data_IF_698419550576
#
_entry.id   IF_698419550576
#
_cell.length_a   1.000
_cell.length_b   1.000
_cell.length_c   1.000
_cell.angle_alpha   90.00
_cell.angle_beta   90.00
_cell.angle_gamma   90.00
#
_symmetry.space_group_name_H-M   'P 1'
#
loop_
_entity.id
_entity.type
_entity.pdbx_description
1 polymer ?
#
# COMPACT_ATOMS: atom_id res chain seq x y z
N UNK A 1 -10.57 9.69 -11.50
CA UNK A 1 -9.06 8.88 -10.89
C UNK A 1 -9.89 8.04 -9.80
N UNK A 2 -8.69 7.18 -9.67
CA UNK A 2 -9.09 5.98 -8.44
C UNK A 2 -8.72 6.70 -6.87
N UNK A 3 -9.43 6.24 -5.87
CA UNK A 3 -8.99 6.38 -4.13
C UNK A 3 -9.22 4.96 -3.69
N UNK A 4 -7.90 4.59 -3.07
CA UNK A 4 -8.46 3.39 -2.16
C UNK A 4 -7.63 3.45 -0.75
N UNK A 5 -8.79 2.94 0.25
CA UNK A 5 -8.35 3.30 1.77
C UNK A 5 -6.81 2.27 1.55
N UNK A 6 -5.56 2.99 2.14
CA UNK A 6 -4.65 2.14 2.40
C UNK A 6 -4.65 1.50 3.69
N UNK A 7 -4.48 0.39 4.60
CA UNK A 7 -4.73 0.28 6.21
C UNK A 7 -3.21 -0.10 6.36
N UNK A 8 -2.22 0.39 6.98
CA UNK A 8 -0.89 -0.28 7.71
C UNK A 8 -1.31 -1.16 8.73
N UNK A 9 -1.98 -1.32 9.87
CA UNK A 9 -2.65 -1.93 10.72
C UNK A 9 -1.32 -1.55 11.25
N UNK A 10 -0.66 -0.85 12.44
CA UNK A 10 0.50 -0.52 12.98
C UNK A 10 -0.57 -0.94 14.59
N UNK A 11 0.50 -1.45 15.20
CA UNK A 11 0.14 -1.61 16.96
C UNK A 11 0.03 -0.41 17.26
N UNK A 12 -1.32 -0.24 18.04
CA UNK A 12 -2.15 0.79 18.33
C UNK A 12 -0.95 1.70 20.02
N UNK A 13 -1.12 0.52 20.77
CA UNK A 13 -0.56 0.52 22.42
C UNK A 13 1.06 0.59 22.20
N UNK A 14 1.90 0.71 22.03
CA UNK A 14 3.47 1.13 22.15
C UNK A 14 3.46 1.87 23.53
N UNK A 15 4.04 1.53 24.05
CA UNK A 15 4.75 2.83 25.37
C UNK A 15 5.22 4.14 24.81
N UNK A 16 5.18 4.72 25.82
CA UNK A 16 5.55 5.82 25.80
C UNK A 16 7.14 6.07 25.84
N UNK A 17 7.85 5.54 26.15
CA UNK A 17 9.67 5.16 26.41
C UNK A 17 10.29 4.21 25.02
N UNK A 18 8.86 3.73 24.15
CA UNK A 18 9.36 3.10 23.31
C UNK A 18 10.28 3.75 22.63
N UNK A 19 10.73 4.25 22.17
CA UNK A 19 11.88 4.66 21.55
C UNK A 19 13.22 4.93 21.97
N UNK A 20 12.68 4.78 23.28
CA UNK A 20 14.24 4.77 24.12
C UNK A 20 14.60 3.39 24.77
N UNK A 21 13.83 2.39 24.59
CA UNK A 21 14.15 1.22 24.90
C UNK A 21 14.41 0.23 23.58
N UNK A 22 13.68 0.91 22.61
CA UNK A 22 13.96 -0.59 21.41
C UNK A 22 14.62 0.70 20.40
N UNK A 23 15.50 0.09 19.42
CA UNK A 23 16.42 0.85 18.24
C UNK A 23 15.44 0.52 16.94
N UNK A 24 14.17 -0.25 17.12
CA UNK A 24 13.58 -0.41 15.71
C UNK A 24 12.17 -0.90 15.95
N UNK A 25 10.70 -0.66 15.38
CA UNK A 25 9.47 -1.31 15.73
C UNK A 25 9.91 -2.34 14.62
N UNK A 26 11.01 -2.59 13.54
CA UNK A 26 10.91 -3.91 12.72
C UNK A 26 11.26 -4.79 13.35
N UNK A 27 12.53 -4.52 14.26
CA UNK A 27 13.25 -6.53 14.45
C UNK A 27 13.60 -6.66 16.04
N UNK A 28 13.30 -5.36 17.11
CA UNK A 28 13.56 -5.78 18.52
C UNK A 28 12.92 -5.88 19.92
N UNK A 29 11.22 -5.35 19.55
CA UNK A 29 10.38 -4.97 20.45
C UNK A 29 9.89 -6.45 20.24
N UNK A 30 10.26 -6.98 21.22
CA UNK A 30 9.41 -8.74 21.85
C UNK A 30 7.75 -8.62 22.15
N UNK A 31 6.97 -9.10 21.57
CA UNK A 31 5.82 -9.54 21.36
C UNK A 31 5.11 -9.19 22.67
N UNK A 32 5.78 -10.36 23.45
CA UNK A 32 5.15 -11.12 24.40
C UNK A 32 5.07 -9.80 25.54
N UNK A 33 6.27 -8.73 25.57
CA UNK A 33 6.71 -7.46 26.83
C UNK A 33 5.33 -6.68 26.38
N UNK A 34 5.01 -6.38 24.83
CA UNK A 34 4.26 -5.68 24.18
C UNK A 34 2.94 -5.44 23.84
N UNK A 35 2.58 -6.80 23.50
CA UNK A 35 1.17 -6.82 23.22
C UNK A 35 0.60 -7.70 23.59
N UNK A 36 -0.60 -7.81 23.45
CA UNK A 36 -1.17 -8.67 23.99
C UNK A 36 -2.51 -9.05 23.37
N UNK A 37 -3.01 -10.70 22.72
CA UNK A 37 -3.33 -11.28 22.12
C UNK A 37 -4.54 -10.81 21.50
N UNK A 38 -5.10 -10.39 22.85
CA UNK A 38 -7.05 -10.24 22.49
C UNK A 38 -6.89 -9.39 21.97
N UNK A 39 -6.31 -8.18 22.44
CA UNK A 39 -6.02 -6.57 21.76
C UNK A 39 -5.66 -7.05 20.43
N UNK A 40 -4.56 -7.74 20.12
CA UNK A 40 -4.68 -7.91 18.51
C UNK A 40 -5.54 -8.18 17.82
N UNK A 41 -6.34 -9.39 18.37
CA UNK A 41 -7.59 -9.81 17.39
C UNK A 41 -8.61 -8.56 17.49
N UNK A 42 -8.87 -7.51 18.25
CA UNK A 42 -9.74 -7.10 18.25
C UNK A 42 -9.31 -6.01 17.34
N UNK A 43 -7.76 -5.90 17.13
CA UNK A 43 -7.34 -4.87 16.17
C UNK A 43 -7.63 -5.22 14.45
N UNK A 44 -7.42 -6.71 14.51
CA UNK A 44 -7.93 -7.28 13.03
C UNK A 44 -9.30 -6.79 12.84
N UNK A 45 -10.46 -7.21 13.59
CA UNK A 45 -11.81 -7.33 13.48
C UNK A 45 -12.21 -5.59 13.18
N UNK A 46 -11.34 -4.25 14.00
CA UNK A 46 -11.51 -3.40 13.75
C UNK A 46 -10.92 -2.81 12.30
N UNK A 47 -10.13 -3.12 11.81
CA UNK A 47 -9.35 -3.27 10.54
C UNK A 47 -10.69 -3.42 9.47
N UNK A 48 -11.35 -4.72 8.94
CA UNK A 48 -12.21 -5.43 8.78
C UNK A 48 -12.68 -4.68 8.46
N UNK A 49 -13.39 -3.92 9.60
CA UNK A 49 -15.03 -3.42 9.73
C UNK A 49 -14.52 -1.35 9.05
N UNK A 50 -13.60 -1.32 9.25
CA UNK A 50 -12.74 0.01 8.85
C UNK A 50 -12.59 0.12 7.02
N UNK A 51 -12.09 -1.08 6.21
CA UNK A 51 -12.00 -1.50 5.40
C UNK A 51 -13.58 -1.70 4.71
N UNK A 52 -14.15 -2.56 4.89
CA UNK A 52 -15.87 -2.71 4.96
C UNK A 52 -16.40 -1.64 4.89
N UNK A 53 -16.62 -0.64 5.68
CA UNK A 53 -17.31 0.56 5.87
C UNK A 53 -16.74 1.38 4.75
N UNK A 54 -15.68 1.64 4.53
CA UNK A 54 -14.98 2.72 3.73
C UNK A 54 -15.48 2.34 2.33
N UNK A 55 -15.56 1.06 1.66
CA UNK A 55 -16.13 -0.12 0.49
C UNK A 55 -18.01 0.14 0.77
N UNK A 56 -18.41 0.40 1.70
CA UNK A 56 -19.83 0.55 2.03
C UNK A 56 -20.05 2.11 1.74
N UNK A 57 -19.31 3.54 1.71
CA UNK A 57 -18.82 4.48 1.76
C UNK A 57 -18.80 4.80 0.09
N UNK A 58 -18.04 3.90 -0.67
CA UNK A 58 -18.15 4.45 -1.89
C UNK A 58 -16.72 4.48 -2.18
N UNK A 59 -15.09 3.96 -1.48
CA UNK A 59 -14.00 4.41 -1.97
C UNK A 59 -14.04 3.22 -2.91
N UNK A 60 -12.94 4.11 -4.30
CA UNK A 60 -12.86 2.71 -5.05
C UNK A 60 -12.03 1.55 -5.16
N UNK A 61 -11.37 1.41 -3.77
CA UNK A 61 -10.55 0.28 -3.40
C UNK A 61 -10.14 0.30 -2.31
N UNK A 62 -9.82 -1.16 -1.53
CA UNK A 62 -9.80 -1.56 -0.17
C UNK A 62 -7.86 -2.11 -0.15
N UNK A 63 -7.38 -1.65 0.71
CA UNK A 63 -5.90 -2.08 0.31
C UNK A 63 -5.22 -2.80 1.54
N UNK A 64 -4.63 -3.48 1.87
CA UNK A 64 -4.20 -4.51 2.26
C UNK A 64 -2.47 -4.81 2.13
N UNK A 65 -1.59 -5.24 3.32
CA UNK A 65 -0.42 -5.15 2.47
C UNK A 65 0.45 -6.13 3.75
N UNK A 66 1.62 -6.80 3.59
CA UNK A 66 2.53 -7.46 4.44
C UNK A 66 3.74 -7.28 5.11
N UNK A 67 3.78 -7.39 6.20
CA UNK A 67 4.94 -7.12 7.43
C UNK A 67 5.07 -8.26 8.49
N UNK A 68 6.08 -8.85 8.46
CA UNK A 68 6.29 -9.32 9.39
C UNK A 68 7.39 -9.52 10.89
N UNK A 69 6.67 -10.24 11.83
CA UNK A 69 7.46 -10.67 13.24
C UNK A 69 7.63 -8.60 13.96
N UNK A 70 6.70 -7.60 13.93
CA UNK A 70 7.01 -6.46 13.96
C UNK A 70 6.01 -5.51 14.60
N UNK A 71 5.80 -4.43 15.10
CA UNK A 71 4.75 -3.63 15.39
C UNK A 71 4.34 -2.55 14.43
N UNK A 72 5.50 -2.51 13.02
CA UNK A 72 4.82 -1.92 12.46
C UNK A 72 3.75 -1.38 11.13
N UNK A 73 3.41 -3.05 11.04
CA UNK A 73 2.26 -3.22 10.56
C UNK A 73 2.07 -4.99 10.42
N UNK A 74 1.27 -5.47 11.67
CA UNK A 74 1.20 -6.79 12.01
C UNK A 74 0.26 -7.63 10.96
N UNK A 75 0.35 -7.54 9.72
CA UNK A 75 -0.38 -8.36 8.48
C UNK A 75 0.29 -9.44 8.33
N UNK A 76 0.50 -10.34 8.66
CA UNK A 76 1.69 -11.31 7.82
C UNK A 76 1.26 -12.09 6.90
N UNK A 77 -0.13 -12.27 6.35
CA UNK A 77 -0.71 -12.64 5.87
C UNK A 77 -1.66 -11.82 5.34
N UNK A 78 -1.43 -10.92 3.68
CA UNK A 78 -2.53 -9.82 3.62
C UNK A 78 -3.97 -10.61 2.79
N UNK A 79 -3.50 -12.41 2.54
CA UNK A 79 -4.25 -12.77 1.21
C UNK A 79 -5.34 -13.84 2.35
N UNK A 80 -5.29 -13.55 3.41
CA UNK A 80 -6.19 -13.92 4.33
C UNK A 80 -7.27 -12.93 4.41
N UNK A 81 -6.57 -11.85 5.20
CA UNK A 81 -7.61 -10.29 5.09
C UNK A 81 -8.45 -10.24 4.07
N UNK A 82 -7.88 -10.01 2.51
CA UNK A 82 -8.50 -10.14 1.29
C UNK A 82 -9.10 -10.48 0.72
N UNK A 83 -9.07 -12.45 1.46
CA UNK A 83 -10.26 -13.16 1.53
C UNK A 83 -11.08 -12.86 1.78
N UNK A 84 -11.42 -12.57 3.07
CA UNK A 84 -12.47 -11.80 4.01
C UNK A 84 -13.34 -10.85 3.13
N UNK A 85 -12.32 -9.55 2.62
CA UNK A 85 -12.72 -8.60 2.28
C UNK A 85 -13.30 -8.96 0.87
N UNK A 86 -12.70 -9.90 0.19
CA UNK A 86 -13.43 -10.03 -1.23
C UNK A 86 -14.78 -11.06 -1.05
N UNK A 87 -15.12 -11.20 0.22
CA UNK A 87 -16.22 -12.16 0.27
C UNK A 87 -17.00 -10.91 1.11
N UNK A 88 -16.88 -10.03 2.15
CA UNK A 88 -17.82 -9.05 2.68
C UNK A 88 -18.16 -8.21 1.83
N UNK A 89 -17.75 -7.47 0.78
CA UNK A 89 -17.79 -6.65 -0.05
C UNK A 89 -18.48 -6.98 -1.38
N UNK A 90 -18.51 -8.59 -1.38
CA UNK A 90 -19.67 -9.07 -2.92
C UNK A 90 -20.48 -8.45 -3.08
N UNK A 91 -20.95 -7.99 -4.11
CA UNK A 91 -21.91 -7.27 -4.57
C UNK A 91 -22.08 -5.77 -5.07
N UNK A 92 -20.50 -5.44 -4.40
CA UNK A 92 -20.24 -3.51 -4.76
C UNK A 92 -19.05 -3.74 -5.46
N UNK A 93 -18.99 -2.20 -6.14
CA UNK A 93 -18.65 -1.65 -7.19
C UNK A 93 -16.96 -1.32 -6.35
N UNK A 94 -16.42 -2.14 -5.47
CA UNK A 94 -15.07 -1.55 -4.42
C UNK A 94 -14.26 -2.96 -5.40
N UNK A 95 -12.69 -2.61 -5.42
CA UNK A 95 -11.78 -3.60 -6.25
C UNK A 95 -10.83 -4.06 -4.41
N UNK A 96 -10.75 -4.84 -4.13
CA UNK A 96 -9.94 -5.37 -3.47
C UNK A 96 -8.11 -5.49 -4.14
N UNK A 97 -7.59 -4.59 -3.19
CA UNK A 97 -5.70 -4.22 -3.76
C UNK A 97 -5.18 -4.88 -2.88
N UNK A 98 -4.61 -5.87 -3.39
CA UNK A 98 -3.24 -6.81 -2.08
C UNK A 98 -2.14 -5.68 -2.80
N UNK A 99 -1.80 -5.32 -1.80
CA UNK A 99 -0.54 -4.20 -2.01
C UNK A 99 0.55 -5.15 -1.42
N UNK A 100 0.73 -6.31 -1.27
CA UNK A 100 0.83 -7.06 -0.96
C UNK A 100 1.56 -8.76 -0.85
N UNK A 101 1.46 -9.73 -1.21
CA UNK A 101 2.13 -10.74 -0.83
C UNK A 101 3.96 -10.52 -1.30
N UNK A 102 4.94 -10.14 -0.47
CA UNK A 102 5.84 -10.00 -0.90
C UNK A 102 6.90 -11.64 -1.40
N UNK A 103 7.19 -10.87 -2.84
CA UNK A 103 7.49 -12.51 -3.24
C UNK A 103 8.89 -13.64 -3.21
N UNK A 104 10.04 -12.34 -3.00
CA UNK A 104 11.05 -13.29 -2.27
C UNK A 104 10.93 -14.25 -1.21
N UNK A 105 9.75 -13.97 -0.23
CA UNK A 105 9.68 -14.65 0.77
C UNK A 105 8.95 -15.61 0.44
N UNK A 106 8.32 -15.42 -0.66
CA UNK A 106 7.07 -16.85 -0.93
C UNK A 106 7.87 -18.59 -1.54
N UNK A 107 8.02 -19.25 -0.89
CA UNK A 107 8.62 -20.43 -1.46
C UNK A 107 7.49 -21.92 -1.45
N UNK A 108 7.29 -22.17 -2.50
CA UNK A 108 7.03 -21.87 -4.01
C UNK A 108 6.46 -20.38 -4.13
N UNK A 109 6.68 -19.47 -5.05
CA UNK A 109 6.01 -18.48 -5.28
C UNK A 109 4.46 -18.85 -6.11
N UNK A 110 4.34 -19.72 -6.61
CA UNK A 110 2.88 -20.21 -7.11
C UNK A 110 1.76 -20.35 -6.01
N UNK A 111 2.10 -20.67 -4.98
CA UNK A 111 1.30 -20.39 -3.79
C UNK A 111 0.75 -18.78 -4.00
N UNK A 112 1.46 -18.23 -4.16
CA UNK A 112 0.56 -16.35 -4.20
C UNK A 112 0.17 -16.77 -5.74
N UNK A 113 0.18 -17.13 -6.69
CA UNK A 113 -0.27 -17.34 -7.71
C UNK A 113 -1.35 -18.26 -7.73
N UNK A 114 -2.11 -19.04 -6.97
CA UNK A 114 -2.94 -19.86 -6.50
C UNK A 114 -4.12 -19.01 -5.37
N UNK A 115 -3.33 -18.03 -4.74
CA UNK A 115 -3.91 -17.36 -3.75
C UNK A 115 -5.04 -16.17 -4.23
N UNK A 116 -3.66 -15.64 -4.90
CA UNK A 116 -4.14 -14.38 -6.05
C UNK A 116 -5.51 -14.77 -6.56
N UNK A 117 -5.49 -16.27 -7.41
CA UNK A 117 -6.37 -16.56 -7.68
C UNK A 117 -7.90 -16.75 -7.64
N UNK A 118 -7.46 -17.35 -5.73
CA UNK A 118 -8.85 -17.53 -5.28
C UNK A 118 -9.40 -16.39 -4.65
N UNK A 119 -8.70 -15.16 -4.24
CA UNK A 119 -9.29 -13.89 -4.11
C UNK A 119 -10.23 -13.17 -5.89
N UNK A 120 -9.27 -13.01 -6.62
CA UNK A 120 -10.33 -12.82 -8.30
C UNK A 120 -11.37 -13.22 -8.40
N UNK A 121 -11.57 -14.97 -7.90
CA UNK A 121 -12.68 -16.30 -8.11
C UNK A 121 -13.58 -15.09 -7.23
N UNK A 122 -13.23 -15.24 -6.00
CA UNK A 122 -14.04 -14.96 -4.91
C UNK A 122 -14.55 -13.44 -5.36
N UNK A 123 -13.97 -12.45 -5.18
CA UNK A 123 -14.43 -11.22 -5.64
C UNK A 123 -15.02 -11.01 -6.77
N UNK A 124 -15.44 -12.22 -7.93
CA UNK A 124 -15.82 -11.80 -9.19
C UNK A 124 -14.95 -10.73 -9.95
N UNK A 125 -13.90 -11.19 -10.03
CA UNK A 125 -12.72 -10.17 -10.48
C UNK A 125 -12.36 -8.91 -10.45
N UNK A 126 -12.62 -8.26 -9.43
CA UNK A 126 -12.34 -7.02 -8.77
C UNK A 126 -10.97 -7.07 -8.03
N UNK A 127 -9.97 -7.74 -8.14
CA UNK A 127 -8.43 -7.78 -7.58
C UNK A 127 -8.08 -7.04 -8.15
N UNK A 128 -6.98 -6.50 -7.38
CA UNK A 128 -5.28 -5.93 -8.01
C UNK A 128 -4.19 -6.88 -7.29
N UNK A 129 -3.32 -6.86 -8.12
CA UNK A 129 -2.36 -7.98 -7.75
C UNK A 129 -1.03 -6.93 -7.46
N UNK A 130 -1.36 -6.68 -6.24
CA UNK A 130 0.30 -5.76 -5.76
C UNK A 130 1.39 -6.96 -5.51
N UNK A 131 2.53 -6.55 -6.12
CA UNK A 131 3.55 -7.35 -6.25
C UNK A 131 4.77 -6.61 -5.72
N UNK A 132 5.04 -6.46 -4.30
CA UNK A 132 6.47 -6.15 -3.49
C UNK A 132 7.38 -6.34 -3.86
N UNK A 133 8.73 -6.07 -3.55
CA UNK A 133 9.94 -6.40 -3.40
C UNK A 133 9.60 -6.69 -1.93
N UNK A 134 9.42 -6.42 -1.16
CA UNK A 134 9.68 -6.69 0.22
C UNK A 134 10.36 -5.72 0.93
N UNK A 135 10.28 -4.75 1.95
CA UNK A 135 11.45 -4.45 2.70
C UNK A 135 12.87 -4.90 3.14
N UNK A 136 13.67 -4.63 3.53
CA UNK A 136 14.78 -5.46 4.07
C UNK A 136 14.66 -6.33 5.48
N UNK A 137 14.05 -5.61 6.69
CA UNK A 137 13.08 -6.02 7.37
C UNK A 137 12.87 -7.62 7.46
N UNK A 138 11.57 -7.24 6.62
CA UNK A 138 10.84 -8.46 6.66
C UNK A 138 11.31 -9.46 5.58
N UNK A 139 11.91 -9.33 4.55
CA UNK A 139 12.94 -10.71 3.82
C UNK A 139 13.73 -11.16 3.80
N UNK A 140 15.01 -9.89 4.57
CA UNK A 140 16.73 -10.82 4.55
C UNK A 140 16.27 -10.71 6.83
N UNK A 141 15.85 -10.34 7.11
CA UNK A 141 15.77 -10.52 8.69
C UNK A 141 14.83 -11.30 8.98
N UNK A 142 13.83 -10.97 8.52
CA UNK A 142 12.77 -12.05 8.88
C UNK A 142 12.77 -13.60 8.25
N UNK A 143 13.00 -13.23 7.13
CA UNK A 143 12.69 -14.47 6.05
C UNK A 143 14.25 -14.90 5.84
N UNK A 144 14.97 -14.83 6.43
CA UNK A 144 16.90 -14.77 6.01
C UNK A 144 16.95 -14.95 4.37
N UNK A 145 16.24 -14.29 3.70
CA UNK A 145 16.51 -14.59 2.05
C UNK A 145 18.12 -13.40 2.07
N UNK A 146 18.85 -13.53 1.37
CA UNK A 146 20.69 -13.20 1.50
C UNK A 146 20.20 -11.49 0.46
N UNK A 147 20.48 -10.39 0.68
CA UNK A 147 20.55 -9.31 0.08
C UNK A 147 20.36 -9.40 -1.05
N UNK A 148 21.39 -9.73 -1.53
CA UNK A 148 22.00 -9.93 -2.79
C UNK A 148 21.05 -10.96 -3.81
N UNK A 149 20.43 -11.67 -3.79
CA UNK A 149 19.28 -12.58 -3.95
C UNK A 149 18.00 -11.64 -4.10
N UNK A 150 17.52 -11.04 -2.97
CA UNK A 150 16.36 -10.79 -2.62
C UNK A 150 15.42 -10.04 -4.31
N UNK A 151 16.42 -9.29 -5.22
CA UNK A 151 15.90 -8.94 -6.38
C UNK A 151 15.65 -10.02 -7.89
N UNK A 152 16.92 -10.29 -7.84
CA UNK A 152 16.63 -11.95 -8.80
C UNK A 152 15.57 -12.83 -8.63
N UNK A 153 15.06 -13.12 -7.21
CA UNK A 153 14.36 -14.27 -6.77
C UNK A 153 12.74 -13.33 -7.04
N UNK A 154 12.87 -11.87 -6.60
CA UNK A 154 11.57 -11.16 -6.88
C UNK A 154 11.29 -11.30 -8.48
N UNK A 155 12.44 -10.93 -9.75
CA UNK A 155 11.91 -11.34 -10.99
C UNK A 155 11.90 -12.63 -11.31
N UNK A 156 12.25 -13.33 -10.83
CA UNK A 156 11.72 -15.09 -11.02
C UNK A 156 10.44 -15.61 -10.60
N UNK A 157 10.24 -14.84 -9.32
CA UNK A 157 9.08 -15.01 -8.82
C UNK A 157 7.91 -14.49 -9.50
N UNK A 158 8.22 -13.18 -9.77
CA UNK A 158 6.89 -12.43 -11.13
C UNK A 158 7.12 -13.56 -12.39
N UNK A 159 8.08 -13.55 -12.72
CA UNK A 159 7.51 -14.27 -14.28
C UNK A 159 7.09 -15.74 -13.93
N UNK A 160 7.38 -16.71 -13.10
CA UNK A 160 6.44 -17.61 -12.67
C UNK A 160 5.05 -17.58 -12.54
N UNK A 161 4.78 -16.23 -12.10
CA UNK A 161 3.08 -16.03 -11.49
C UNK A 161 2.62 -16.17 -12.54
N UNK A 162 3.20 -14.89 -13.80
CA UNK A 162 2.83 -14.70 -15.12
C UNK A 162 2.80 -15.07 -15.63
N UNK A 163 3.09 -16.47 -15.88
CA UNK A 163 3.32 -17.58 -16.85
C UNK A 163 2.22 -18.47 -16.08
N UNK A 164 2.26 -18.70 -14.70
CA UNK A 164 1.15 -20.02 -14.20
C UNK A 164 -0.29 -19.19 -14.33
N UNK A 165 -0.39 -17.97 -14.35
CA UNK A 165 -1.46 -17.39 -14.88
C UNK A 165 -2.63 -17.25 -16.36
N UNK A 166 -1.17 -17.35 -17.15
CA UNK A 166 -1.72 -16.92 -18.60
C UNK A 166 -1.36 -18.48 -19.47
N UNK A 167 -0.37 -19.42 -18.85
CA UNK A 167 -0.17 -20.71 -19.90
C UNK A 167 -1.58 -21.90 -19.91
N UNK A 168 -2.10 -22.09 -21.48
CA UNK A 168 -3.20 -23.17 -21.42
C UNK A 168 -2.62 -24.28 -20.92
N UNK A 169 -1.24 -24.33 -21.03
CA UNK A 169 -0.80 -25.70 -20.42
C UNK A 169 -0.43 -26.51 -19.15
N UNK A 170 -0.03 -27.13 -18.63
CA UNK A 170 0.78 -27.90 -17.95
C UNK A 170 1.97 -27.64 -17.87
N UNK A 171 3.01 -26.98 -17.61
CA UNK A 171 4.37 -26.89 -17.68
C UNK A 171 5.67 -27.16 -16.54
N UNK A 172 7.01 -27.53 -16.97
CA UNK A 172 7.61 -27.33 -15.67
C UNK A 172 8.38 -25.88 -15.59
N UNK A 173 8.97 -25.55 -14.69
CA UNK A 173 9.53 -24.78 -14.28
C UNK A 173 11.20 -24.66 -13.35
N UNK A 174 12.22 -24.28 -14.44
CA UNK A 174 13.59 -24.92 -14.07
C UNK A 174 14.36 -23.50 -14.08
N UNK A 175 14.25 -22.41 -13.18
CA UNK A 175 14.58 -21.37 -12.92
C UNK A 175 15.81 -21.30 -11.73
N UNK A 176 16.68 -20.75 -11.58
CA UNK A 176 17.58 -20.10 -10.18
C UNK A 176 17.33 -20.54 -9.31
N UNK A 177 16.38 -19.64 -8.82
CA UNK A 177 15.67 -20.16 -7.31
C UNK A 177 14.57 -20.75 -7.06
N UNK A 178 13.82 -21.01 -8.17
CA UNK A 178 12.45 -22.18 -8.06
C UNK A 178 12.91 -23.04 -8.96
N UNK A 179 12.45 -24.32 -8.47
CA UNK A 179 11.91 -25.50 -9.64
C UNK A 179 10.92 -26.38 -9.24
N UNK A 180 10.28 -26.76 -10.49
CA UNK A 180 9.26 -26.94 -10.02
C UNK A 180 8.68 -28.10 -11.30
N UNK A 181 8.93 -29.37 -10.90
CA UNK A 181 8.45 -30.13 -12.33
C UNK A 181 7.02 -30.49 -12.52
N UNK A 182 6.08 -29.54 -12.19
CA UNK A 182 5.05 -29.55 -12.65
C UNK A 182 4.24 -28.06 -12.18
N UNK A 183 4.00 -26.84 -13.30
CA UNK A 183 3.16 -26.13 -12.59
C UNK A 183 1.85 -26.50 -13.36
N UNK A 184 0.37 -26.38 -12.90
CA UNK A 184 -1.10 -26.10 -13.24
C UNK A 184 -1.74 -25.71 -11.95
N UNK A 185 -1.71 -24.62 -11.40
CA UNK A 185 -2.71 -24.11 -10.77
C UNK A 185 -4.46 -24.09 -11.11
N UNK A 186 -4.67 -24.33 -10.17
CA UNK A 186 -6.21 -24.81 -9.58
C UNK A 186 -6.45 -23.74 -8.57
N UNK A 187 -7.24 -22.41 -8.42
CA UNK A 187 -7.84 -22.16 -9.79
C UNK A 187 -6.87 -21.22 -10.50
N UNK A 188 -7.69 -20.45 -11.66
CA UNK A 188 -7.04 -19.43 -12.46
C UNK A 188 -8.06 -18.09 -11.72
N UNK A 189 -7.04 -16.91 -12.23
CA UNK A 189 -7.89 -15.82 -12.24
C UNK A 189 -9.01 -15.83 -13.62
N UNK A 190 -10.11 -14.94 -13.05
CA UNK A 190 -11.00 -14.47 -13.68
C UNK A 190 -10.79 -13.58 -15.18
N UNK A 191 -9.97 -12.37 -14.11
CA UNK A 191 -9.43 -11.31 -14.87
C UNK A 191 -8.29 -12.39 -16.26
N UNK A 192 -8.60 -11.27 -17.77
CA UNK A 192 -8.20 -11.84 -18.48
C UNK A 192 -6.98 -10.89 -19.15
N UNK A 193 -5.61 -10.95 -19.53
CA UNK A 193 -4.63 -11.90 -19.37
C UNK A 193 -4.39 -12.43 -17.82
N UNK A 194 -4.67 -11.26 -17.14
CA UNK A 194 -4.74 -11.79 -15.22
C UNK A 194 -5.24 -10.22 -14.69
N UNK A 195 -5.13 -10.56 -13.68
CA UNK A 195 -5.60 -9.32 -12.38
C UNK A 195 -4.61 -7.99 -13.03
N UNK A 196 -4.85 -6.84 -12.72
CA UNK A 196 -3.92 -5.32 -12.89
C UNK A 196 -3.03 -5.85 -11.89
N UNK A 197 -1.65 -5.57 -12.41
CA UNK A 197 -0.49 -5.45 -11.68
C UNK A 197 0.36 -4.06 -11.04
N UNK A 198 0.04 -4.34 -10.03
CA UNK A 198 0.92 -2.85 -8.98
C UNK A 198 2.20 -3.10 -8.63
N UNK A 199 3.20 -2.32 -8.16
CA UNK A 199 4.07 -3.10 -8.11
C UNK A 199 4.55 -1.50 -7.18
N UNK A 200 4.33 -1.72 -5.50
CA UNK A 200 4.78 -0.43 -4.41
C UNK A 200 6.04 -0.42 -4.59
N UNK A 201 6.81 0.51 -4.73
CA UNK A 201 8.41 0.92 -4.82
C UNK A 201 8.72 2.42 -3.42
N UNK A 202 10.36 2.27 -3.61
CA UNK A 202 10.50 3.70 -2.98
C UNK A 202 11.68 4.42 -3.54
N UNK A 203 11.01 4.44 -5.18
CA UNK A 203 12.11 5.54 -5.70
C UNK A 203 12.90 4.82 -6.73
N UNK A 204 13.34 3.40 -6.24
CA UNK A 204 14.16 2.97 -6.91
C UNK A 204 14.56 2.99 -8.75
N UNK A 205 15.38 3.52 -9.31
CA UNK A 205 15.65 2.67 -10.87
C UNK A 205 14.91 1.60 -11.57
N UNK A 206 15.71 0.62 -10.89
CA UNK A 206 15.25 -1.13 -11.43
C UNK A 206 13.91 -1.09 -11.09
N UNK A 207 13.07 -0.62 -9.90
CA UNK A 207 11.63 -0.67 -9.84
C UNK A 207 11.06 0.20 -11.30
N UNK A 208 11.37 1.26 -11.42
CA UNK A 208 10.81 1.88 -12.79
C UNK A 208 10.84 1.33 -13.78
N UNK A 209 12.41 0.85 -13.97
CA UNK A 209 12.23 -0.32 -15.64
C UNK A 209 11.50 -0.99 -15.74
N UNK A 210 11.59 -2.02 -14.21
CA UNK A 210 10.54 -3.10 -14.33
C UNK A 210 8.95 -3.05 -14.47
N UNK A 211 8.60 -1.47 -13.95
CA UNK A 211 7.61 -1.31 -13.74
C UNK A 211 7.05 -0.68 -15.91
N UNK A 212 8.11 -0.15 -15.94
CA UNK A 212 7.61 0.03 -17.26
C UNK A 212 7.50 -0.93 -18.27
N UNK A 213 8.55 -1.80 -18.06
CA UNK A 213 9.11 -2.62 -19.12
C UNK A 213 7.74 -3.69 -19.13
N UNK A 214 7.22 -4.26 -17.94
CA UNK A 214 6.22 -5.34 -17.84
C UNK A 214 4.53 -4.12 -17.94
N UNK A 215 4.58 -3.53 -18.27
CA UNK A 215 3.41 -2.59 -18.35
C UNK A 215 2.38 -2.74 -16.90
N UNK A 216 3.03 -2.26 -15.96
CA UNK A 216 2.70 -2.18 -14.61
C UNK A 216 2.55 -1.31 -13.96
N UNK A 217 1.41 -0.66 -13.06
CA UNK A 217 1.18 0.38 -12.14
C UNK A 217 2.22 0.47 -11.56
N UNK A 218 3.23 1.33 -11.12
CA UNK A 218 4.28 2.01 -10.05
C UNK A 218 3.59 2.90 -9.15
N UNK A 219 3.49 2.44 -8.01
CA UNK A 219 3.19 3.06 -6.73
C UNK A 219 3.85 3.21 -5.66
N UNK A 220 4.49 4.60 -5.88
CA UNK A 220 5.28 4.99 -4.80
C UNK A 220 4.55 4.88 -2.64
N UNK A 221 4.94 4.04 -2.58
CA UNK A 221 4.67 3.99 -1.11
C UNK A 221 5.88 4.83 0.00
N UNK A 222 4.74 5.82 0.81
CA UNK A 222 6.15 6.54 1.63
C UNK A 222 5.22 7.36 2.11
N UNK A 223 5.67 7.75 3.81
CA UNK A 223 5.34 8.55 4.52
C UNK A 223 5.82 9.71 4.89
N UNK A 224 6.73 10.28 3.50
CA UNK A 224 7.56 11.04 3.88
C UNK A 224 7.14 12.69 2.89
N UNK A 225 5.77 12.52 3.06
CA UNK A 225 4.66 13.75 2.53
C UNK A 225 4.98 14.00 0.50
N UNK A 226 4.35 14.47 -0.07
CA UNK A 226 3.81 14.84 -1.33
C UNK A 226 4.62 15.68 -1.69
N UNK A 227 5.75 16.27 -0.68
CA UNK A 227 6.60 17.67 -1.40
C UNK A 227 8.52 16.24 -1.53
N UNK A 228 8.35 15.90 -1.12
CA UNK A 228 9.47 14.40 -1.23
C UNK A 228 8.69 13.38 -2.17
N UNK A 229 7.67 13.16 -2.71
CA UNK A 229 7.08 12.34 -3.20
C UNK A 229 7.46 12.89 -4.71
N UNK A 230 7.21 14.41 -4.52
CA UNK A 230 7.11 15.20 -5.90
C UNK A 230 8.48 14.79 -6.88
N UNK A 231 9.79 15.13 -5.89
CA UNK A 231 11.02 14.58 -6.75
C UNK A 231 10.66 13.13 -7.04
N UNK A 232 10.05 11.74 -6.49
CA UNK A 232 10.54 10.59 -6.80
C UNK A 232 9.39 10.45 -7.99
N UNK A 233 8.29 11.14 -8.21
CA UNK A 233 7.62 11.18 -9.08
C UNK A 233 8.09 11.73 -10.60
N UNK A 234 9.01 12.88 -10.33
CA UNK A 234 9.45 13.52 -11.28
C UNK A 234 10.50 12.71 -12.07
N UNK A 235 11.05 12.15 -11.20
CA UNK A 235 12.11 11.37 -11.83
C UNK A 235 11.58 10.00 -12.62
N UNK A 236 10.41 8.89 -12.05
CA UNK A 236 9.51 8.31 -12.74
C UNK A 236 9.08 9.04 -14.00
N UNK A 237 8.24 10.34 -13.82
CA UNK A 237 7.77 10.51 -15.28
C UNK A 237 9.58 11.10 -16.19
N UNK A 238 10.60 11.51 -15.86
CA UNK A 238 11.35 11.40 -16.83
C UNK A 238 11.69 10.69 -17.12
N UNK A 239 11.72 9.15 -16.25
CA UNK A 239 12.29 7.67 -16.90
C UNK A 239 11.00 7.56 -17.42
N UNK A 240 9.88 7.42 -17.63
CA UNK A 240 8.51 7.29 -18.93
C UNK A 240 8.61 7.91 -20.18
N UNK A 241 9.38 9.06 -19.98
CA UNK A 241 9.38 10.01 -21.15
C UNK A 241 10.42 9.77 -21.98
N UNK A 242 11.46 9.59 -20.81
CA UNK A 242 13.07 9.15 -21.89
C UNK A 242 13.01 7.66 -22.66
N UNK A 243 11.83 6.62 -21.82
CA UNK A 243 11.80 5.44 -22.75
C UNK A 243 10.85 5.58 -23.55
N UNK A 244 10.07 6.83 -23.76
CA UNK A 244 8.61 6.41 -24.62
C UNK A 244 7.71 5.72 -23.96
N UNK A 245 7.56 5.50 -22.92
CA UNK A 245 6.54 4.68 -22.45
C UNK A 245 5.10 5.55 -22.01
N UNK A 246 4.02 5.25 -21.88
CA UNK A 246 2.80 5.88 -22.13
C UNK A 246 2.63 6.68 -21.00
N UNK A 247 2.57 7.94 -21.45
CA UNK A 247 2.41 8.94 -20.22
C UNK A 247 1.33 8.81 -19.58
N UNK A 248 0.70 7.93 -19.39
CA UNK A 248 -1.03 7.96 -19.05
C UNK A 248 -1.15 8.32 -17.06
N UNK A 249 -1.35 8.98 -16.76
CA UNK A 249 -1.82 8.85 -14.76
C UNK A 249 -1.73 7.96 -14.35
N UNK A 250 -2.82 7.17 -14.77
CA UNK A 250 -3.19 6.08 -14.14
C UNK A 250 -1.85 5.29 -13.82
N UNK A 251 -1.24 5.07 -14.88
CA UNK A 251 0.22 3.90 -14.65
C UNK A 251 0.92 4.32 -13.42
N UNK A 252 0.63 5.54 -12.64
CA UNK A 252 1.28 5.73 -11.15
C UNK A 252 -0.29 6.39 -10.14
N UNK A 253 0.55 5.48 -8.83
CA UNK A 253 -0.02 5.54 -7.81
C UNK A 253 0.91 6.23 -6.72
N UNK A 254 0.02 6.79 -5.72
CA UNK A 254 0.65 7.77 -4.22
C UNK A 254 0.16 7.17 -2.97
N UNK A 255 0.48 7.03 -2.19
CA UNK A 255 0.15 6.73 -0.48
C UNK A 255 0.04 8.31 0.04
N UNK A 256 -0.69 8.88 0.33
CA UNK A 256 -0.68 9.88 1.57
C UNK A 256 -1.69 9.57 2.29
N UNK A 257 -0.96 10.40 3.66
CA UNK A 257 -1.52 10.10 4.98
C UNK A 257 -3.07 11.39 5.20
N UNK A 258 -4.41 10.98 5.65
CA UNK A 258 -5.23 12.17 5.06
C UNK A 258 -6.09 12.05 6.58
N UNK A 259 -6.59 12.71 7.21
CA UNK A 259 -7.48 13.41 8.26
C UNK A 259 -8.01 14.31 8.35
N UNK A 260 -9.46 14.08 7.74
CA UNK A 260 -10.66 14.84 8.25
C UNK A 260 -11.37 15.34 8.91
N UNK A 261 -11.73 16.55 9.91
CA UNK A 261 -12.35 16.61 10.24
C UNK A 261 -12.99 18.24 10.65
N UNK A 262 -14.36 18.41 11.34
CA UNK A 262 -15.06 19.36 10.84
C UNK A 262 -14.47 20.81 10.34
N UNK A 263 -13.29 21.09 11.60
CA UNK A 263 -12.75 22.25 10.80
C UNK A 263 -11.25 21.98 11.03
N UNK A 264 -10.29 22.88 10.47
CA UNK A 264 -8.64 23.12 10.96
C UNK A 264 -8.16 22.51 12.05
N UNK A 265 -8.53 23.27 13.34
CA UNK A 265 -8.54 23.75 14.56
C UNK A 265 -9.14 22.11 15.29
N UNK A 266 -9.81 21.55 15.04
CA UNK A 266 -10.60 20.21 15.27
C UNK A 266 -9.88 19.17 14.52
N UNK A 267 -9.32 19.23 13.66
CA UNK A 267 -8.19 18.61 12.77
C UNK A 267 -7.01 18.00 13.84
N UNK A 268 -6.43 19.60 14.24
CA UNK A 268 -5.53 19.26 14.85
C UNK A 268 -5.52 18.48 16.44
N UNK A 269 -6.61 19.23 16.98
CA UNK A 269 -6.92 18.47 18.61
C UNK A 269 -7.41 16.84 18.37
N UNK A 270 -7.95 16.35 17.12
CA UNK A 270 -8.42 15.15 17.38
C UNK A 270 -7.24 14.61 16.62
N UNK A 271 -6.36 14.68 15.88
CA UNK A 271 -5.08 13.84 15.52
C UNK A 271 -3.62 14.02 15.58
N UNK A 272 -3.25 15.48 15.97
CA UNK A 272 -2.11 15.80 16.16
C UNK A 272 -1.49 14.31 17.06
N UNK A 273 -1.52 13.81 18.29
CA UNK A 273 -1.01 13.00 18.95
C UNK A 273 -1.06 11.73 18.36
N UNK A 274 -1.52 11.16 17.46
CA UNK A 274 -1.98 9.85 16.37
C UNK A 274 -0.96 9.99 15.55
N UNK A 275 -0.57 11.29 14.54
CA UNK A 275 0.38 11.24 13.87
C UNK A 275 1.81 11.43 14.26
N UNK A 276 2.28 12.27 15.75
CA UNK A 276 3.30 12.09 16.42
C UNK A 276 3.35 10.40 16.62
N UNK A 277 2.49 9.75 17.33
CA UNK A 277 2.46 8.59 17.52
C UNK A 277 2.77 7.57 16.07
N UNK A 278 3.05 7.66 15.00
CA UNK A 278 3.10 7.01 13.83
C UNK A 278 4.29 8.04 13.58
N UNK A 279 4.79 9.00 13.71
CA UNK A 279 6.22 9.32 13.70
C UNK A 279 7.39 9.18 14.53
N UNK A 280 7.14 9.03 15.55
CA UNK A 280 7.65 9.08 16.81
C UNK A 280 8.09 6.72 17.19
N UNK A 281 6.90 6.22 17.06
CA UNK A 281 6.61 4.99 17.33
C UNK A 281 7.26 3.75 15.81
N UNK A 282 5.77 4.42 14.96
CA UNK A 282 5.63 3.72 13.88
C UNK A 282 6.80 3.51 13.04
N UNK A 283 7.50 4.80 12.79
CA UNK A 283 8.65 4.59 11.91
C UNK A 283 9.97 5.31 12.67
N UNK A 284 9.96 4.66 13.96
CA UNK A 284 11.08 4.87 14.62
C UNK A 284 12.00 3.16 14.42
N UNK A 285 13.77 4.13 13.48
CA UNK A 285 14.05 2.89 13.03
C UNK A 285 15.32 3.29 13.26
N UNK A 286 16.50 2.94 13.86
CA UNK A 286 18.03 3.68 14.26
C UNK A 286 18.63 3.48 12.39
N UNK A 287 19.50 4.44 12.26
CA UNK A 287 20.27 4.62 10.81
C UNK A 287 20.63 2.84 10.63
N UNK A 288 21.14 2.32 11.32
CA UNK A 288 22.37 1.06 11.41
C UNK A 288 21.21 -0.31 10.83
N UNK A 289 19.59 -0.15 11.17
CA UNK A 289 18.81 -1.20 10.89
C UNK A 289 17.97 -0.92 9.33
N UNK A 290 18.38 0.40 9.04
CA UNK A 290 18.27 0.68 7.53
C UNK A 290 18.81 -0.07 6.31
N UNK A 291 17.94 -0.61 5.31
CA UNK A 291 18.71 -1.06 4.16
C UNK A 291 19.98 -1.54 3.33
N UNK A 292 20.38 -2.50 3.86
CA UNK A 292 21.92 -2.66 3.66
C UNK A 292 22.09 -3.08 2.19
N UNK A 293 22.98 -2.48 1.86
CA UNK A 293 23.60 -2.79 0.23
C UNK A 293 23.59 -4.22 -0.04
N UNK A 294 22.93 -4.03 -1.10
CA UNK A 294 23.17 -5.78 -2.07
C UNK A 294 21.13 -5.72 -2.30
N UNK A 295 20.10 -5.46 -2.05
CA UNK A 295 19.21 -5.49 -2.42
C UNK A 295 18.90 -3.69 -3.58
N UNK A 296 19.73 -3.03 -3.61
CA UNK A 296 19.54 -2.46 -4.44
C UNK A 296 20.65 -2.28 -5.94
N UNK A 297 20.65 -2.32 -7.05
CA UNK A 297 21.34 -2.04 -7.99
C UNK A 297 22.42 -0.82 -7.99
N UNK A 298 23.61 -0.74 -8.22
CA UNK A 298 24.25 0.29 -7.70
C UNK A 298 24.28 1.62 -8.94
N UNK A 299 23.34 1.78 -9.64
CA UNK A 299 22.69 2.83 -9.90
C UNK A 299 21.97 3.06 -9.29
N UNK A 300 20.89 2.45 -8.91
CA UNK A 300 19.51 3.00 -7.89
C UNK A 300 20.30 3.51 -6.46
N UNK A 301 21.32 2.51 -5.77
CA UNK A 301 22.02 3.20 -4.66
C UNK A 301 22.92 4.61 -4.98
N UNK A 302 23.59 4.95 -6.01
CA UNK A 302 24.02 5.93 -6.59
C UNK A 302 22.75 7.02 -6.13
N UNK A 303 22.16 6.37 -7.12
CA UNK A 303 20.96 7.63 -7.09
C UNK A 303 20.23 8.28 -5.58
N UNK A 304 19.98 7.21 -5.13
CA UNK A 304 19.82 7.13 -3.31
C UNK A 304 20.39 8.17 -2.88
N UNK A 305 21.67 7.96 -2.28
CA UNK A 305 22.51 8.33 -1.93
C UNK A 305 23.23 9.79 -1.97
N UNK A 306 22.91 10.25 -3.10
CA UNK A 306 23.47 11.88 -4.14
C UNK A 306 22.14 12.25 -4.24
N UNK A 307 21.01 11.84 -4.04
CA UNK A 307 19.47 12.66 -4.82
C UNK A 307 18.81 12.71 -3.78
N UNK A 308 18.08 11.68 -2.97
CA UNK A 308 17.22 11.38 -2.21
C UNK A 308 17.40 11.56 -0.64
N UNK A 309 18.56 10.82 -0.12
CA UNK A 309 18.77 10.64 1.22
C UNK A 309 18.91 11.44 1.57
N UNK A 310 20.44 12.46 1.59
CA UNK A 310 20.71 14.11 1.87
C UNK A 310 19.38 14.24 2.75
N UNK A 311 18.27 14.81 1.82
CA UNK A 311 17.38 15.36 2.40
C UNK A 311 16.15 14.67 3.19
N UNK A 312 16.50 13.50 2.60
CA UNK A 312 15.34 12.47 4.04
C UNK A 312 16.02 12.31 5.45
N UNK A 313 17.05 12.30 5.74
CA UNK A 313 18.14 12.25 6.76
C UNK A 313 17.59 13.79 7.58
N UNK A 314 18.23 14.88 7.05
CA UNK A 314 17.99 16.10 7.12
C UNK A 314 16.37 16.31 7.60
N UNK A 315 15.18 15.84 7.13
CA UNK A 315 13.78 15.66 7.52
C UNK A 315 13.53 15.24 8.96
N UNK A 316 14.10 13.84 8.92
CA UNK A 316 14.07 13.26 9.73
C UNK A 316 14.83 13.59 10.77
N UNK A 317 15.57 14.11 10.61
CA UNK A 317 16.22 14.80 12.28
C UNK A 317 15.56 16.15 12.63
N UNK A 318 14.84 16.67 11.50
CA UNK A 318 13.54 17.87 12.40
C UNK A 318 12.44 17.00 12.98
N UNK A 319 11.77 16.49 12.50
CA UNK A 319 10.77 15.66 13.15
C UNK A 319 10.84 15.23 14.24
N UNK A 320 11.47 15.06 15.20
CA UNK A 320 11.29 15.10 16.06
C UNK A 320 10.70 16.14 17.23
N UNK A 321 11.48 17.26 16.61
CA UNK A 321 10.61 19.06 17.05
C UNK A 321 9.19 19.27 16.45
N UNK A 322 9.02 18.71 15.18
CA UNK A 322 7.98 19.08 14.75
C UNK A 322 5.89 19.63 15.81
N UNK A 323 5.47 19.98 15.65
CA UNK A 323 4.77 20.73 15.83
C UNK A 323 3.33 19.94 15.02
N UNK A 324 1.83 20.04 14.91
CA UNK A 324 0.94 19.94 14.02
C UNK A 324 1.09 20.75 12.81
N UNK A 325 1.37 21.89 13.26
CA UNK A 325 1.40 22.38 11.54
C UNK A 325 2.45 22.64 10.85
N UNK A 326 3.98 21.77 11.44
CA UNK A 326 5.30 21.51 10.81
C UNK A 326 4.80 20.07 10.04
N UNK A 327 3.91 19.07 10.33
CA UNK A 327 3.90 17.99 9.75
C UNK A 327 2.64 17.98 8.38
N UNK A 328 1.89 19.49 8.78
CA UNK A 328 0.74 19.74 7.76
C UNK A 328 1.33 20.64 6.94
N UNK A 329 2.12 21.65 6.78
CA UNK A 329 2.83 22.39 6.06
C UNK A 329 3.88 22.00 5.09
N UNK A 330 4.47 20.97 5.59
CA UNK A 330 5.60 20.04 4.97
C UNK A 330 4.95 19.16 4.09
N UNK A 331 3.26 18.56 4.30
CA UNK A 331 2.91 17.80 3.44
C UNK A 331 2.91 16.56 3.77
N UNK A 332 3.19 15.97 4.93
CA UNK A 332 3.16 14.86 5.62
C UNK A 332 2.41 14.11 5.59
N UNK A 333 0.85 15.37 6.39
CA UNK A 333 -0.16 14.75 6.59
C UNK A 333 -1.08 15.67 5.59
N UNK A 334 -1.71 15.55 4.98
CA UNK A 334 -3.57 16.25 4.59
C UNK A 334 -4.24 16.15 5.42
N UNK A 335 -4.11 17.22 6.79
CA UNK A 335 -5.38 17.23 7.51
C UNK A 335 -5.93 18.48 7.85
N UNK A 336 -7.08 18.48 7.70
CA UNK A 336 -7.83 20.16 8.09
C UNK A 336 -9.42 19.77 8.20
N UNK A 337 -9.88 20.80 8.14
CA UNK A 337 -11.41 20.61 7.05
C UNK A 337 -11.32 19.79 5.88
N UNK A 338 -13.08 19.52 5.65
CA UNK A 338 -13.22 19.21 4.40
C UNK A 338 -12.37 20.14 3.13
N UNK A 339 -12.78 21.25 3.08
CA UNK A 339 -12.15 22.25 2.30
C UNK A 339 -10.87 22.34 2.40
N UNK A 340 -10.01 22.53 2.81
CA UNK A 340 -8.73 22.48 2.78
C UNK A 340 -8.34 21.26 2.92
N UNK A 341 -8.91 19.78 3.13
CA UNK A 341 -8.69 18.92 2.71
C UNK A 341 -8.34 18.46 1.22
N UNK A 342 -9.63 19.01 0.61
CA UNK A 342 -10.12 18.81 -0.72
C UNK A 342 -8.91 19.64 -1.82
N UNK A 343 -8.67 21.36 -1.24
CA UNK A 343 -7.74 21.70 -2.06
C UNK A 343 -6.35 20.76 -1.92
N UNK A 344 -5.61 20.51 -0.98
CA UNK A 344 -4.42 20.10 -0.61
C UNK A 344 -4.36 18.69 -1.75
N UNK A 345 -5.08 18.06 -1.03
CA UNK A 345 -4.95 16.70 -2.27
C UNK A 345 -5.28 16.90 -3.45
N UNK A 346 -5.77 17.80 -3.90
CA UNK A 346 -6.34 17.86 -5.48
C UNK A 346 -4.80 18.54 -6.08
N UNK A 347 -4.14 19.66 -5.26
CA UNK A 347 -3.37 20.45 -5.47
C UNK A 347 -1.82 18.71 -5.35
N UNK A 348 -1.88 18.00 -4.73
CA UNK A 348 -1.17 16.77 -4.62
C UNK A 348 -1.02 16.13 -5.39
N UNK A 349 -2.74 15.67 -6.00
CA UNK A 349 -2.85 15.17 -6.98
C UNK A 349 -2.06 15.19 -8.73
N UNK A 350 -2.41 16.29 -8.65
CA UNK A 350 -2.14 17.39 -10.14
C UNK A 350 -0.32 17.16 -10.00
N UNK A 351 0.21 17.83 -9.17
CA UNK A 351 1.18 18.25 -8.86
C UNK A 351 2.58 16.73 -9.06
N UNK A 352 1.49 15.44 -8.48
CA UNK A 352 2.79 14.29 -8.91
C UNK A 352 1.84 13.75 -9.67
N UNK A 353 1.14 14.31 -10.97
CA UNK A 353 0.51 13.26 -11.88
C UNK A 353 0.13 11.99 -11.82
N UNK A 354 -0.63 11.58 -10.80
CA UNK A 354 -1.01 10.28 -10.32
C UNK A 354 -2.57 9.91 -10.97
N UNK A 355 -2.73 8.89 -10.89
CA UNK A 355 -4.49 8.44 -11.17
C UNK A 355 -4.75 7.47 -10.05
N UNK A 356 -4.06 6.64 -9.79
CA UNK A 356 -4.23 6.10 -8.39
C UNK A 356 -3.87 6.70 -7.18
N UNK A 357 -4.59 6.95 -6.22
CA UNK A 357 -4.07 7.48 -4.98
C UNK A 357 -4.64 6.63 -3.56
N UNK A 358 -3.69 6.18 -2.94
CA UNK A 358 -4.27 5.60 -1.40
C UNK A 358 -3.99 6.65 -0.81
N UNK A 359 -5.20 6.12 0.20
CA UNK A 359 -5.17 7.52 1.03
C UNK A 359 -5.17 6.28 2.75
N UNK A 360 -4.24 6.64 3.72
CA UNK A 360 -4.16 6.42 5.01
C UNK A 360 -4.91 7.05 5.98
N UNK A 361 -6.69 6.42 6.12
CA UNK A 361 -7.13 7.36 6.67
C UNK A 361 -7.01 6.88 8.03
N UNK A 362 -6.77 5.58 8.55
CA UNK A 362 -5.98 5.38 10.08
C UNK A 362 -4.44 5.29 9.86
N UNK A 363 -4.57 6.47 11.03
CA UNK A 363 -2.98 7.17 11.46
C UNK A 363 -2.19 6.52 12.68
N UNK A 364 -1.31 5.52 12.99
CA UNK A 364 -0.63 5.27 14.62
C UNK A 364 -1.84 4.86 14.93
N UNK A 365 -1.31 5.13 16.33
CA UNK A 365 -2.74 4.76 17.50
C UNK A 365 -3.99 5.79 17.18
N UNK A 366 -4.69 5.68 16.13
CA UNK A 366 -6.34 6.05 16.45
C UNK A 366 -6.94 5.09 16.68
N UNK A 367 -7.91 6.04 17.58
CA UNK A 367 -9.13 4.71 17.63
C UNK A 367 -9.97 4.61 16.82
N UNK A 368 -11.07 3.26 16.86
CA UNK A 368 -11.71 2.13 15.64
C UNK A 368 -12.64 3.61 15.67
N UNK A 369 -13.37 4.63 16.80
CA UNK A 369 -14.43 5.51 16.35
C UNK A 369 -13.97 6.57 15.49
N UNK A 370 -12.64 6.94 16.19
CA UNK A 370 -12.08 8.00 15.51
C UNK A 370 -11.45 7.89 13.64
N UNK A 371 -11.31 6.65 13.23
CA UNK A 371 -10.94 6.41 12.10
C UNK A 371 -12.22 6.19 11.09
N UNK A 372 -13.32 5.63 12.31
CA UNK A 372 -14.93 5.13 11.30
C UNK A 372 -15.06 7.31 11.07
N UNK A 373 -15.26 7.77 12.04
CA UNK A 373 -15.38 9.21 11.93
C UNK A 373 -14.89 9.71 10.48
N UNK A 374 -13.35 9.66 10.42
CA UNK A 374 -12.48 9.91 9.21
C UNK A 374 -13.01 9.42 8.24
N UNK A 375 -13.11 8.43 7.69
CA UNK A 375 -13.59 7.67 6.80
C UNK A 375 -14.98 8.47 6.37
N UNK A 376 -16.40 8.70 7.55
CA UNK A 376 -17.08 9.01 7.03
C UNK A 376 -17.08 10.57 6.49
N UNK A 377 -16.14 11.43 6.94
CA UNK A 377 -15.91 12.77 6.47
C UNK A 377 -14.87 12.78 5.03
N UNK A 378 -14.76 11.79 4.81
CA UNK A 378 -13.43 11.57 3.77
C UNK A 378 -14.72 11.30 2.53
N UNK A 379 -15.24 10.01 2.94
CA UNK A 379 -16.16 9.62 2.04
C UNK A 379 -17.55 10.33 1.55
N UNK A 380 -17.65 11.12 2.21
CA UNK A 380 -18.81 11.96 2.00
C UNK A 380 -18.70 13.31 1.59
N UNK A 381 -17.43 14.22 2.00
CA UNK A 381 -17.30 15.41 1.75
C UNK A 381 -15.89 16.02 0.68
N UNK A 382 -14.56 14.55 0.70
CA UNK A 382 -13.70 14.77 -0.14
C UNK A 382 -13.45 14.15 -1.16
N UNK A 383 -13.90 12.52 -1.14
CA UNK A 383 -14.27 11.95 -2.15
C UNK A 383 -14.83 12.35 -3.43
N UNK A 384 -16.14 12.87 -3.70
CA UNK A 384 -17.13 12.95 -4.32
C UNK A 384 -16.09 14.28 -5.51
N UNK A 385 -15.27 14.97 -5.09
CA UNK A 385 -14.57 16.06 -5.28
C UNK A 385 -13.41 15.75 -6.76
N UNK A 386 -13.23 14.45 -6.24
CA UNK A 386 -12.02 13.55 -7.16
C UNK A 386 -13.05 12.90 -8.09
N UNK A 387 -14.13 12.70 -8.41
CA UNK A 387 -15.03 11.80 -9.43
C UNK A 387 -14.19 12.69 -10.78
N UNK A 388 -14.05 11.90 -12.03
CA UNK A 388 -13.94 12.30 -13.30
C UNK A 388 -12.61 13.10 -13.33
N UNK A 389 -11.81 13.20 -12.30
CA UNK A 389 -9.96 13.72 -12.63
C UNK A 389 -9.54 12.37 -13.75
N UNK A 390 -8.99 12.73 -14.70
CA UNK A 390 -8.45 12.52 -15.65
C UNK A 390 -9.50 11.60 -16.41
N UNK A 391 -10.97 11.51 -16.12
CA UNK A 391 -11.68 11.00 -16.67
C UNK A 391 -11.77 11.46 -18.18
N UNK A 392 -11.77 10.78 -19.07
CA UNK A 392 -12.12 11.62 -20.98
C UNK A 392 -10.84 11.52 -21.27
N UNK A 393 -9.65 11.70 -20.27
CA UNK A 393 -8.86 12.40 -21.33
C UNK A 393 -7.75 11.13 -21.40
N UNK A 394 -8.05 10.30 -20.40
CA UNK A 394 -7.35 9.02 -20.22
C UNK A 394 -7.92 7.84 -19.81
N UNK A 395 -7.36 6.41 -20.63
CA UNK A 395 -8.04 5.21 -20.17
C UNK A 395 -7.51 4.57 -18.74
N UNK A 396 -8.23 3.85 -17.67
CA UNK A 396 -7.61 3.27 -17.09
C UNK A 396 -7.44 1.93 -17.14
N UNK A 397 -6.12 1.56 -17.61
CA UNK A 397 -5.53 0.44 -17.95
C UNK A 397 -5.29 -0.82 -16.80
N UNK A 398 -4.76 -0.13 -15.52
CA UNK A 398 -4.49 -0.83 -13.97
C UNK A 398 -5.42 -0.84 -13.37
N UNK A 399 -6.83 -1.11 -13.78
CA UNK A 399 -8.12 -1.26 -12.46
C UNK A 399 -8.92 -2.15 -13.34
N UNK A 400 -9.72 -3.24 -12.11
CA UNK A 400 -10.12 -4.65 -12.95
C UNK A 400 -11.31 -3.83 -13.68
N UNK A 401 -11.28 -4.77 -15.06
CA UNK A 401 -12.25 -4.19 -16.54
C UNK A 401 -13.73 -5.02 -15.73
N UNK A 402 -13.93 -5.42 -14.61
CA UNK A 402 -15.49 -5.72 -14.14
C UNK A 402 -15.84 -4.05 -13.51
N UNK A 403 -14.45 -3.25 -13.30
CA UNK A 403 -14.95 -2.25 -12.54
C UNK A 403 -14.91 -0.46 -13.06
N UNK A 404 -14.78 -1.13 -14.74
CA UNK A 404 -14.55 -0.05 -15.39
C UNK A 404 -16.36 1.04 -15.65
N UNK A 405 -17.36 0.09 -15.74
CA UNK A 405 -18.52 0.48 -16.17
C UNK A 405 -19.22 1.57 -15.55
N UNK A 406 -20.54 2.30 -15.78
CA UNK A 406 -20.65 3.11 -14.44
C UNK A 406 -21.32 1.86 -13.40
N UNK A 407 -21.26 3.16 -12.40
CA UNK A 407 -21.70 2.38 -10.70
C UNK A 407 -23.03 1.89 -10.70
N UNK A 408 -23.30 0.75 -11.06
CA UNK A 408 -24.32 0.20 -10.42
C UNK A 408 -24.67 0.73 -8.91
N UNK A 409 -25.99 1.60 -8.68
CA UNK A 409 -26.41 1.38 -7.31
C UNK A 409 -27.19 -0.13 -7.14
N UNK A 410 -26.12 -0.67 -6.36
CA UNK A 410 -26.21 -2.05 -5.80
C UNK A 410 -27.41 -1.73 -4.46
N UNK A 411 -28.46 -2.22 -4.86
CA UNK A 411 -29.28 -2.45 -3.63
C UNK A 411 -28.47 -2.72 -2.62
N UNK A 412 -28.44 -2.46 -1.22
CA UNK A 412 -27.72 -3.12 -0.32
C UNK A 412 -29.15 -4.35 0.53
N UNK A 413 -28.86 -5.28 -0.37
CA UNK A 413 -29.64 -6.75 -0.24
C UNK A 413 -28.81 -7.11 0.89
N UNK A 414 -29.46 -7.45 2.52
CA UNK A 414 -29.07 -7.42 3.66
C UNK A 414 -28.37 -8.78 4.11
N UNK A 415 -26.72 -8.78 3.57
CA UNK A 415 -26.22 -9.91 3.82
C UNK A 415 -25.50 -9.65 5.24
N UNK A 416 -25.73 -8.66 6.06
CA UNK A 416 -25.55 -8.14 7.31
C UNK A 416 -26.46 -8.18 8.51
N UNK A 417 -27.74 -8.91 8.37
CA UNK A 417 -28.28 -9.48 9.47
C UNK A 417 -28.59 -10.26 10.22
N UNK A 418 -27.19 -11.33 9.95
CA UNK A 418 -27.23 -12.58 10.49
C UNK A 418 -26.04 -12.73 11.59
N UNK A 419 -25.32 -11.57 11.61
CA UNK A 419 -24.44 -11.56 12.57
C UNK A 419 -24.40 -10.69 13.58
N UNK A 420 -25.10 -10.10 14.67
CA UNK A 420 -25.48 -9.66 15.69
C UNK A 420 -25.80 -10.72 16.94
#
# INVERSE_FOLDING_TARGET
MKISMFHLMPYRDLPDDFAQKYHSVWVDPPYCELADSVKVGQYYNWTLDELIHAADKGIDGICVNEHHQNAYGFMPNPDLMGSILARATNGTDVAVVQMGATLPTSNPPIRIAEEYSMIDCISGGRMVAGMPLGTSQDVNLCYGIPPIEQRERYYEAHDLILKAWQSPEIFAWNGKYFKLPMVNIWPRPIQKPHPPVWIPGSGSLSTWDFSAKHNHCYCFLSYWGNNFGKRVMDGFWDFVAKGNHDPNPYRAGFLQLVAVSETDAQAEKDYYKHIRYFYDKCLHILPEYFPVAGNQDYKSLVNSVTKLNPQLFDLMNKIPTWKYKDFVDNQFVIAGSPATVRQQLMEAVKKLRVGNLMVLLHIGSMPHDLTIKNIDLFCSEVLPHFRGVWDGEWENKWWPESLKGPRTKIASNGVHAAAR
#
